data_IF_233123608838
#
_entry.id   IF_233123608838
#
_cell.length_a   1.000
_cell.length_b   1.000
_cell.length_c   1.000
_cell.angle_alpha   90.00
_cell.angle_beta   90.00
_cell.angle_gamma   90.00
#
_symmetry.space_group_name_H-M   'P 1'
#
loop_
_entity.id
_entity.type
_entity.pdbx_description
1 polymer ?
#
# COMPACT_ATOMS: atom_id res chain seq x y z
N UNK A 1 -19.84 28.79 44.86
CA UNK A 1 -20.92 29.21 43.76
C UNK A 1 -19.61 28.73 42.26
N UNK A 2 -20.71 27.46 41.78
CA UNK A 2 -19.95 26.90 40.26
C UNK A 2 -20.85 27.78 40.05
N UNK A 3 -19.60 28.92 38.56
CA UNK A 3 -19.66 29.80 37.62
C UNK A 3 -20.53 28.64 36.65
N UNK A 4 -21.50 28.35 36.07
CA UNK A 4 -21.93 27.99 34.79
C UNK A 4 -21.73 28.85 33.28
N UNK A 5 -21.28 28.25 32.63
CA UNK A 5 -20.68 28.66 31.41
C UNK A 5 -21.41 29.54 30.45
N UNK A 6 -21.66 30.75 30.71
CA UNK A 6 -22.31 31.13 29.55
C UNK A 6 -22.80 30.98 28.36
N UNK A 7 -24.00 30.35 27.79
CA UNK A 7 -24.64 29.59 27.22
C UNK A 7 -24.54 30.39 25.64
N UNK A 8 -23.10 30.74 24.95
CA UNK A 8 -22.85 30.95 23.98
C UNK A 8 -23.72 30.29 22.89
N UNK A 9 -24.28 31.38 22.12
CA UNK A 9 -24.88 31.10 20.78
C UNK A 9 -24.29 30.17 19.74
N UNK A 10 -24.69 28.77 19.74
CA UNK A 10 -24.24 27.74 19.24
C UNK A 10 -25.07 27.57 18.24
N UNK A 11 -24.03 28.02 16.99
CA UNK A 11 -24.15 28.50 15.81
C UNK A 11 -24.82 26.93 15.21
N UNK A 12 -25.60 26.70 14.88
CA UNK A 12 -26.43 24.97 13.90
C UNK A 12 -25.23 24.89 12.94
N UNK A 13 -24.56 24.85 12.86
CA UNK A 13 -23.55 24.14 11.66
C UNK A 13 -24.13 23.34 10.37
N UNK A 14 -25.36 22.21 11.15
CA UNK A 14 -26.00 21.21 10.13
C UNK A 14 -27.09 22.08 9.40
N UNK A 15 -28.07 22.94 10.42
CA UNK A 15 -29.01 23.46 9.22
C UNK A 15 -28.15 24.86 8.45
N UNK A 16 -27.19 25.22 8.89
CA UNK A 16 -26.62 25.96 7.20
C UNK A 16 -26.04 25.13 6.01
N UNK A 17 -25.61 23.84 6.89
CA UNK A 17 -25.28 23.33 5.10
C UNK A 17 -26.49 22.62 4.28
N UNK A 18 -27.22 22.35 5.17
CA UNK A 18 -28.63 22.10 4.59
C UNK A 18 -29.08 22.84 3.93
N UNK A 19 -29.28 24.39 4.05
CA UNK A 19 -29.86 25.49 3.20
C UNK A 19 -28.66 26.15 2.39
N UNK A 20 -27.47 26.12 2.52
CA UNK A 20 -26.60 26.34 1.68
C UNK A 20 -26.17 25.50 0.48
N UNK A 21 -26.41 23.98 0.55
CA UNK A 21 -25.42 23.49 0.22
C UNK A 21 -25.70 23.37 -1.70
N UNK A 22 -27.18 24.39 -2.29
CA UNK A 22 -26.63 24.30 -3.45
C UNK A 22 -26.30 25.75 -4.13
N UNK A 23 -25.67 26.13 -2.86
CA UNK A 23 -24.55 27.29 -3.45
C UNK A 23 -22.77 27.26 -3.36
N UNK A 24 -22.69 25.81 -2.28
CA UNK A 24 -21.21 25.71 -2.18
C UNK A 24 -21.01 24.76 -3.40
N UNK A 25 -19.66 25.25 -3.57
CA UNK A 25 -18.86 24.69 -4.36
C UNK A 25 -17.79 23.50 -4.08
N UNK A 26 -17.50 23.44 -2.97
CA UNK A 26 -16.52 22.62 -1.75
C UNK A 26 -17.13 22.64 -0.61
N UNK A 27 -17.27 21.17 -0.08
CA UNK A 27 -17.99 20.74 0.94
C UNK A 27 -16.87 20.27 1.76
N UNK A 28 -16.06 20.50 2.91
CA UNK A 28 -15.48 19.57 3.65
C UNK A 28 -16.06 19.62 5.58
N UNK A 29 -16.38 18.33 5.68
CA UNK A 29 -17.31 18.34 6.95
C UNK A 29 -16.04 17.01 7.88
N UNK A 30 -15.59 17.28 8.85
CA UNK A 30 -15.03 16.44 9.86
C UNK A 30 -15.60 16.47 11.33
N UNK A 31 -16.18 15.10 11.52
CA UNK A 31 -16.76 14.86 12.89
C UNK A 31 -15.55 13.87 13.80
N UNK A 32 -15.87 14.68 14.91
CA UNK A 32 -15.01 13.38 16.23
C UNK A 32 -16.47 13.06 17.22
N UNK A 33 -17.62 13.13 17.58
CA UNK A 33 -18.91 12.79 17.60
C UNK A 33 -19.84 11.91 16.76
N UNK A 34 -20.39 11.00 17.07
CA UNK A 34 -21.20 10.17 16.38
C UNK A 34 -22.20 10.64 16.33
N UNK A 35 -23.07 11.60 17.00
CA UNK A 35 -24.02 12.52 17.18
C UNK A 35 -24.07 13.21 15.75
N UNK A 36 -23.10 14.28 15.81
CA UNK A 36 -22.71 15.29 14.88
C UNK A 36 -22.53 14.50 13.47
N UNK A 37 -21.72 13.47 13.28
CA UNK A 37 -21.70 12.74 12.14
C UNK A 37 -23.07 12.39 11.49
N UNK A 38 -23.73 11.80 12.35
CA UNK A 38 -25.41 11.26 12.03
C UNK A 38 -26.31 13.10 11.47
N UNK A 39 -25.89 13.76 12.01
CA UNK A 39 -26.56 15.39 12.06
C UNK A 39 -25.96 15.62 10.52
N UNK A 40 -24.99 15.38 10.54
CA UNK A 40 -24.06 15.99 9.12
C UNK A 40 -24.75 14.78 8.13
N UNK A 41 -24.69 13.97 8.44
CA UNK A 41 -25.17 12.93 7.34
C UNK A 41 -27.11 13.34 6.66
N UNK A 42 -27.37 13.32 7.83
CA UNK A 42 -29.37 13.92 7.37
C UNK A 42 -29.02 15.34 6.89
N UNK A 43 -28.09 16.17 7.08
CA UNK A 43 -28.30 17.72 6.20
C UNK A 43 -27.79 17.05 4.50
N UNK A 44 -27.36 16.05 4.54
CA UNK A 44 -26.95 16.23 2.96
C UNK A 44 -27.92 15.72 2.13
N UNK A 45 -28.94 15.65 2.26
CA UNK A 45 -30.02 15.05 1.58
C UNK A 45 -30.75 16.48 0.55
N UNK A 46 -30.26 17.60 0.27
CA UNK A 46 -30.52 18.75 -0.53
C UNK A 46 -29.46 18.27 -1.10
N UNK A 47 -30.16 19.23 -3.03
CA UNK A 47 -29.63 19.20 -4.22
C UNK A 47 -28.18 19.78 -3.69
N UNK A 48 -27.30 19.40 -4.54
CA UNK A 48 -25.87 20.45 -4.65
C UNK A 48 -25.60 20.60 -5.90
N UNK A 49 -26.12 21.43 -6.92
CA UNK A 49 -26.17 21.65 -7.76
C UNK A 49 -24.93 22.19 -8.56
N UNK A 50 -23.75 22.68 -7.71
CA UNK A 50 -23.03 23.68 -8.32
C UNK A 50 -21.76 22.80 -7.33
N UNK A 51 -21.77 21.75 -7.01
CA UNK A 51 -21.10 20.89 -5.53
C UNK A 51 -20.12 20.55 -6.36
N UNK A 52 -18.65 20.80 -6.50
CA UNK A 52 -17.71 20.30 -7.10
C UNK A 52 -16.87 19.19 -6.33
N UNK A 53 -16.62 19.52 -5.40
CA UNK A 53 -16.30 18.69 -4.00
C UNK A 53 -16.26 18.45 -2.48
N UNK A 54 -16.41 16.96 -2.37
CA UNK A 54 -16.85 16.62 -1.10
C UNK A 54 -15.56 15.89 -0.31
N UNK A 55 -15.90 16.13 1.01
CA UNK A 55 -14.61 15.54 1.80
C UNK A 55 -15.41 15.37 2.86
N UNK A 56 -15.79 14.09 3.24
CA UNK A 56 -16.83 13.94 4.78
C UNK A 56 -15.94 12.97 5.62
N UNK A 57 -14.90 13.43 6.60
CA UNK A 57 -14.22 12.64 7.73
C UNK A 57 -15.08 12.52 9.41
N UNK A 58 -15.18 11.25 9.68
CA UNK A 58 -15.26 11.16 10.84
C UNK A 58 -14.59 10.92 11.71
N UNK A 59 -13.56 11.17 12.56
CA UNK A 59 -12.09 10.74 13.22
C UNK A 59 -13.16 10.37 14.79
N UNK A 60 -13.94 9.00 14.82
CA UNK A 60 -14.41 8.26 15.52
C UNK A 60 -13.15 7.49 16.71
N UNK A 61 -12.21 8.93 16.94
CA UNK A 61 -11.40 8.12 18.51
C UNK A 61 -11.99 7.37 19.73
N UNK A 62 -12.36 6.47 19.48
CA UNK A 62 -12.70 5.65 20.70
C UNK A 62 -12.21 4.22 21.00
N UNK A 63 -11.56 4.29 21.87
CA UNK A 63 -11.01 3.27 22.89
C UNK A 63 -11.89 2.87 23.86
N UNK A 64 -12.67 3.65 24.12
CA UNK A 64 -13.85 3.49 24.92
C UNK A 64 -15.05 2.27 24.72
N UNK A 65 -15.31 2.26 23.68
CA UNK A 65 -16.32 1.54 23.11
C UNK A 65 -16.02 -0.08 23.26
N UNK A 66 -14.71 -0.32 23.18
CA UNK A 66 -14.56 -1.79 23.87
C UNK A 66 -15.55 -2.20 25.06
N UNK A 67 -15.93 -1.66 25.57
CA UNK A 67 -16.78 -2.42 26.91
C UNK A 67 -17.74 -3.21 26.62
N UNK A 68 -18.27 -3.61 25.46
CA UNK A 68 -19.11 -4.44 25.15
C UNK A 68 -18.99 -4.87 23.81
N UNK A 69 -18.79 -5.96 24.20
CA UNK A 69 -18.05 -7.49 22.71
C UNK A 69 -19.28 -7.40 22.57
N UNK A 70 -20.64 -7.24 22.19
CA UNK A 70 -21.62 -8.36 21.78
C UNK A 70 -22.50 -7.56 20.79
N UNK A 71 -21.67 -6.11 20.53
CA UNK A 71 -22.74 -5.18 19.57
C UNK A 71 -21.40 -5.19 18.37
N UNK A 72 -22.39 -5.70 16.98
CA UNK A 72 -21.36 -5.96 16.01
C UNK A 72 -20.91 -4.16 15.51
N UNK A 73 -19.53 -4.04 15.27
CA UNK A 73 -18.76 -2.85 15.82
C UNK A 73 -19.07 -1.81 14.71
N UNK A 74 -19.53 -2.26 13.30
CA UNK A 74 -19.69 -1.92 11.88
C UNK A 74 -21.09 -0.86 12.18
N UNK A 75 -22.10 -1.00 13.30
CA UNK A 75 -23.05 -0.64 13.62
C UNK A 75 -23.35 0.29 13.48
N UNK A 76 -21.97 0.82 14.68
CA UNK A 76 -21.55 1.91 14.92
C UNK A 76 -21.23 3.32 13.93
N UNK A 77 -20.92 2.98 12.47
CA UNK A 77 -20.64 4.22 11.72
C UNK A 77 -21.87 4.65 11.21
N UNK A 78 -22.05 5.74 11.41
CA UNK A 78 -23.20 6.73 10.71
C UNK A 78 -23.59 6.03 9.32
N UNK A 79 -24.88 6.09 9.00
CA UNK A 79 -25.05 5.79 7.40
C UNK A 79 -25.50 7.15 7.02
N UNK A 80 -24.84 7.09 5.87
CA UNK A 80 -25.00 7.90 4.80
C UNK A 80 -26.68 7.86 4.00
N UNK A 81 -27.35 9.27 3.78
CA UNK A 81 -28.59 8.60 2.99
C UNK A 81 -28.37 8.12 1.53
N UNK A 82 -29.53 7.32 1.26
CA UNK A 82 -29.50 6.46 -0.02
C UNK A 82 -30.30 7.77 -0.92
N UNK A 83 -30.57 9.25 -0.70
CA UNK A 83 -30.60 10.10 -1.46
C UNK A 83 -29.44 11.56 -1.33
N UNK A 84 -27.99 10.74 -1.54
CA UNK A 84 -27.04 11.88 -0.80
C UNK A 84 -27.10 13.00 -2.40
N UNK A 85 -27.61 14.45 -2.00
CA UNK A 85 -27.33 15.55 -2.98
C UNK A 85 -28.89 15.27 -3.12
N UNK A 86 -29.42 14.69 -3.13
CA UNK A 86 -31.14 14.58 -3.78
C UNK A 86 -30.67 13.81 -4.92
N UNK A 87 -29.75 13.12 -5.19
CA UNK A 87 -29.06 12.54 -6.19
C UNK A 87 -28.79 13.42 -7.73
N UNK A 88 -28.47 14.61 -7.08
CA UNK A 88 -28.40 16.19 -8.18
C UNK A 88 -27.23 16.32 -7.42
N UNK A 89 -25.89 16.26 -8.25
CA UNK A 89 -25.01 16.70 -8.11
C UNK A 89 -24.18 17.06 -8.64
N UNK A 90 -24.41 17.50 -10.12
CA UNK A 90 -23.98 16.93 -11.85
C UNK A 90 -22.65 17.46 -11.79
N UNK A 91 -22.10 18.64 -11.29
CA UNK A 91 -21.01 19.13 -11.57
C UNK A 91 -20.36 18.47 -10.04
N UNK A 92 -20.15 17.36 -9.34
CA UNK A 92 -19.25 16.66 -8.54
C UNK A 92 -18.32 15.99 -8.98
N UNK A 93 -17.35 16.41 -8.97
CA UNK A 93 -15.95 15.99 -9.50
C UNK A 93 -14.78 15.15 -8.34
N UNK A 94 -15.03 15.28 -7.41
CA UNK A 94 -14.25 15.01 -6.19
C UNK A 94 -15.33 14.04 -5.01
N UNK A 95 -15.17 13.09 -4.41
CA UNK A 95 -16.06 12.95 -3.35
C UNK A 95 -14.70 11.89 -2.40
N UNK A 96 -14.72 12.19 -1.19
CA UNK A 96 -13.62 11.61 -0.34
C UNK A 96 -14.71 11.15 0.92
N UNK A 97 -14.87 9.95 1.29
CA UNK A 97 -16.03 9.59 2.67
C UNK A 97 -14.65 8.89 3.39
N UNK A 98 -14.71 9.14 4.66
CA UNK A 98 -13.78 8.56 5.60
C UNK A 98 -14.45 8.05 6.81
N UNK A 99 -14.56 6.76 7.20
CA UNK A 99 -15.12 6.30 8.71
C UNK A 99 -17.12 6.49 8.53
N UNK A 100 -18.02 6.44 7.03
CA UNK A 100 -19.18 6.89 7.15
C UNK A 100 -19.65 5.48 6.78
N UNK A 101 -20.78 4.97 6.58
CA UNK A 101 -21.22 3.85 5.74
C UNK A 101 -22.09 4.62 4.65
N UNK A 102 -21.88 3.62 3.21
CA UNK A 102 -22.17 4.37 1.89
C UNK A 102 -23.15 3.32 1.19
N UNK A 103 -24.60 3.78 1.09
CA UNK A 103 -25.36 2.94 0.60
C UNK A 103 -24.29 3.10 -1.26
N UNK A 104 -24.78 1.84 -1.95
CA UNK A 104 -23.74 2.31 -3.01
C UNK A 104 -24.47 3.02 -4.34
N UNK A 105 -26.23 2.71 -3.54
CA UNK A 105 -27.28 3.27 -4.56
C UNK A 105 -27.47 4.97 -4.34
N UNK A 106 -26.88 5.80 -3.55
CA UNK A 106 -26.64 6.69 -3.28
C UNK A 106 -25.16 7.97 -4.25
N UNK A 107 -24.35 6.83 -4.80
CA UNK A 107 -23.41 7.29 -5.60
C UNK A 107 -24.01 7.06 -7.08
N UNK A 108 -24.74 7.80 -7.66
CA UNK A 108 -25.22 8.15 -8.78
C UNK A 108 -24.47 9.22 -9.82
N UNK A 109 -23.24 9.68 -9.71
CA UNK A 109 -22.74 10.52 -9.95
C UNK A 109 -22.05 10.14 -11.56
N UNK A 110 -22.35 10.88 -12.55
CA UNK A 110 -21.32 10.05 -13.54
C UNK A 110 -20.54 11.65 -13.65
N UNK A 111 -20.13 12.72 -12.95
CA UNK A 111 -18.91 13.03 -13.42
C UNK A 111 -18.27 13.38 -12.67
N UNK A 112 -17.86 12.24 -11.87
CA UNK A 112 -17.12 11.78 -10.71
C UNK A 112 -15.55 11.44 -11.50
N UNK A 113 -14.85 12.26 -10.78
CA UNK A 113 -13.08 11.81 -11.79
C UNK A 113 -12.64 10.96 -10.62
N UNK A 114 -12.56 11.53 -9.35
CA UNK A 114 -12.36 10.98 -7.94
C UNK A 114 -13.10 10.33 -6.29
N UNK A 115 -13.27 9.19 -6.69
CA UNK A 115 -13.93 8.58 -5.57
C UNK A 115 -12.86 7.83 -5.15
N UNK A 116 -12.92 8.25 -3.38
CA UNK A 116 -12.54 7.64 -1.98
C UNK A 116 -13.57 7.33 -1.18
N UNK A 117 -13.55 5.95 -0.63
CA UNK A 117 -14.31 5.43 -0.33
C UNK A 117 -13.62 4.52 1.42
N UNK A 118 -13.06 5.02 2.25
CA UNK A 118 -12.76 4.14 3.66
C UNK A 118 -13.83 4.15 4.44
N UNK A 119 -13.75 3.32 5.38
CA UNK A 119 -14.48 2.74 6.55
C UNK A 119 -12.97 2.26 6.85
N UNK A 120 -12.51 3.28 7.78
CA UNK A 120 -11.34 2.58 8.49
C UNK A 120 -11.73 2.47 9.91
N UNK A 121 -11.63 0.76 10.19
CA UNK A 121 -11.72 -0.10 11.21
C UNK A 121 -11.09 -0.29 11.94
N UNK A 122 -10.76 -0.35 13.54
CA UNK A 122 -9.61 -0.58 14.27
C UNK A 122 -9.55 -2.11 13.84
N UNK A 123 -8.07 -2.65 13.39
CA UNK A 123 -7.73 -3.80 12.87
C UNK A 123 -8.02 -5.21 14.18
N UNK A 124 -8.29 -4.72 15.24
CA UNK A 124 -8.45 -5.30 16.25
C UNK A 124 -9.83 -7.09 16.26
N UNK A 125 -10.74 -6.64 15.13
CA UNK A 125 -11.73 -7.40 15.20
C UNK A 125 -12.52 -7.89 13.98
N UNK A 126 -11.59 -8.00 12.77
CA UNK A 126 -11.62 -9.01 11.47
C UNK A 126 -12.74 -10.24 11.74
N UNK A 127 -12.53 -10.98 12.95
CA UNK A 127 -13.20 -12.26 13.08
C UNK A 127 -14.61 -11.91 13.58
N UNK A 128 -14.82 -10.96 13.73
CA UNK A 128 -16.37 -10.86 14.75
C UNK A 128 -17.28 -10.24 13.45
N UNK A 129 -17.08 -9.30 12.23
CA UNK A 129 -18.08 -8.29 11.36
C UNK A 129 -18.91 -9.77 10.59
N UNK A 130 -18.27 -10.95 10.38
CA UNK A 130 -19.13 -12.04 9.44
C UNK A 130 -20.69 -12.31 9.68
N UNK A 131 -21.00 -12.38 10.93
CA UNK A 131 -21.92 -13.09 11.91
C UNK A 131 -22.97 -11.98 11.43
N UNK A 132 -24.06 -11.89 10.66
CA UNK A 132 -25.46 -12.55 11.21
C UNK A 132 -26.40 -10.58 11.06
N UNK A 133 -25.94 -9.86 11.01
CA UNK A 133 -26.80 -8.76 10.76
C UNK A 133 -27.13 -8.30 9.21
N UNK A 134 -28.79 -9.59 9.08
CA UNK A 134 -29.72 -9.88 8.18
C UNK A 134 -30.22 -8.03 7.76
N UNK A 135 -29.54 -7.11 8.01
CA UNK A 135 -30.03 -5.83 7.24
C UNK A 135 -29.74 -6.22 5.34
N UNK A 136 -31.22 -6.87 5.39
CA UNK A 136 -31.08 -6.87 3.76
C UNK A 136 -30.91 -5.65 2.77
N UNK A 137 -30.94 -4.65 2.97
CA UNK A 137 -30.66 -3.58 2.46
C UNK A 137 -29.68 -3.11 2.07
N UNK A 138 -28.38 -3.39 2.42
CA UNK A 138 -27.01 -3.37 1.85
C UNK A 138 -27.14 -4.30 0.67
N UNK A 139 -27.68 -3.24 -0.19
CA UNK A 139 -27.08 -4.46 -1.66
C UNK A 139 -25.72 -5.00 -2.11
N UNK A 140 -25.91 -6.07 -2.82
CA UNK A 140 -24.99 -7.47 -2.73
C UNK A 140 -23.56 -6.72 -3.93
N UNK A 141 -22.50 -6.90 -3.71
CA UNK A 141 -21.38 -6.99 -4.85
C UNK A 141 -22.01 -6.39 -6.18
N UNK A 142 -23.16 -6.31 -6.93
CA UNK A 142 -22.85 -6.08 -7.93
C UNK A 142 -23.93 -4.70 -7.81
N UNK A 143 -24.17 -4.17 -6.71
CA UNK A 143 -24.34 -3.11 -6.48
C UNK A 143 -23.20 -1.86 -6.59
N UNK A 144 -22.37 -2.47 -6.42
CA UNK A 144 -20.54 -1.95 -6.60
C UNK A 144 -20.71 -1.66 -8.29
N UNK A 145 -20.82 -2.61 -8.47
CA UNK A 145 -19.96 -2.64 -10.18
C UNK A 145 -21.31 -2.02 -11.16
N UNK A 146 -22.26 -1.67 -10.22
CA UNK A 146 -23.59 -1.10 -11.59
C UNK A 146 -23.52 0.35 -10.60
N UNK A 147 -23.39 0.67 -9.93
CA UNK A 147 -22.39 2.13 -9.42
C UNK A 147 -21.08 2.72 -10.05
N UNK A 148 -20.27 2.04 -9.97
CA UNK A 148 -18.97 2.09 -10.71
C UNK A 148 -19.40 2.16 -12.30
N UNK A 149 -20.14 1.53 -12.97
CA UNK A 149 -20.39 1.60 -14.75
C UNK A 149 -20.98 2.87 -14.63
N UNK A 150 -21.88 3.67 -13.60
CA UNK A 150 -22.13 4.65 -13.54
C UNK A 150 -21.41 5.95 -13.83
N UNK A 151 -20.01 6.25 -13.52
CA UNK A 151 -18.87 6.73 -13.42
C UNK A 151 -17.72 6.34 -14.39
N UNK A 152 -17.47 6.62 -15.88
CA UNK A 152 -17.12 6.49 -16.86
C UNK A 152 -15.56 7.21 -17.06
N UNK A 153 -15.94 8.18 -15.83
CA UNK A 153 -14.83 8.94 -16.34
C UNK A 153 -13.74 9.24 -15.18
N UNK A 154 -13.76 7.96 -14.08
CA UNK A 154 -13.05 7.83 -13.02
C UNK A 154 -11.55 7.80 -13.41
N UNK A 155 -11.01 8.75 -12.65
CA UNK A 155 -9.24 8.94 -12.83
C UNK A 155 -9.16 7.99 -11.48
N UNK A 156 -9.53 8.19 -10.47
CA UNK A 156 -9.31 7.70 -9.25
C UNK A 156 -10.33 6.85 -8.73
N UNK A 157 -9.83 5.58 -8.14
CA UNK A 157 -11.00 4.80 -7.55
C UNK A 157 -9.89 4.21 -6.26
N UNK A 158 -10.76 4.68 -4.83
CA UNK A 158 -10.01 3.98 -3.71
C UNK A 158 -10.72 3.89 -3.25
N UNK A 159 -10.79 2.26 -2.57
CA UNK A 159 -11.95 1.22 -1.89
C UNK A 159 -10.86 0.50 -0.62
N UNK A 160 -11.56 1.45 0.83
CA UNK A 160 -10.65 0.77 1.87
C UNK A 160 -11.79 0.25 2.88
N UNK A 161 -11.95 -1.07 3.02
CA UNK A 161 -12.45 -1.53 3.57
C UNK A 161 -14.33 -1.63 3.53
N UNK A 162 -14.74 -1.61 2.15
CA UNK A 162 -15.87 -0.71 1.32
C UNK A 162 -16.38 -2.09 0.61
N UNK A 163 -16.09 -2.83 0.19
CA UNK A 163 -16.70 -4.00 -0.09
C UNK A 163 -17.70 -4.80 0.38
N UNK A 164 -18.72 -4.93 0.02
CA UNK A 164 -19.86 -5.78 0.62
C UNK A 164 -19.73 -7.20 0.77
N UNK A 165 -20.21 -7.97 2.09
CA UNK A 165 -19.81 -8.77 2.16
C UNK A 165 -20.27 -10.09 0.47
N UNK A 166 -18.92 -10.95 0.54
CA UNK A 166 -19.61 -11.93 -1.06
C UNK A 166 -20.50 -13.02 -0.55
N UNK A 167 -21.45 -14.01 -1.29
CA UNK A 167 -21.57 -14.76 -0.88
C UNK A 167 -20.35 -15.92 -0.54
N UNK A 168 -21.41 -16.49 0.48
CA UNK A 168 -20.40 -18.12 1.21
C UNK A 168 -19.98 -19.15 0.19
N UNK A 169 -20.31 -18.98 -1.01
CA UNK A 169 -19.94 -19.91 -1.78
C UNK A 169 -18.80 -18.91 -3.18
N UNK A 170 -18.61 -17.66 -2.67
CA UNK A 170 -17.77 -17.11 -3.43
C UNK A 170 -16.54 -17.76 -3.65
N UNK A 171 -16.49 -18.01 -5.53
CA UNK A 171 -14.69 -17.92 -5.48
C UNK A 171 -14.26 -16.86 -6.26
N UNK A 172 -12.95 -17.22 -6.72
CA UNK A 172 -12.10 -15.95 -7.57
C UNK A 172 -12.62 -16.04 -8.95
N UNK A 173 -13.69 -16.61 -9.31
CA UNK A 173 -14.18 -17.01 -10.47
C UNK A 173 -15.85 -16.87 -10.91
N UNK A 174 -15.94 -15.81 -9.04
CA UNK A 174 -17.63 -15.60 -9.06
C UNK A 174 -17.45 -14.86 -10.62
N UNK A 175 -18.87 -15.19 -11.22
CA UNK A 175 -19.32 -13.77 -12.37
C UNK A 175 -20.05 -13.41 -12.31
N UNK A 176 -19.88 -12.48 -11.66
CA UNK A 176 -21.25 -11.04 -11.34
C UNK A 176 -21.53 -11.21 -13.30
N UNK A 177 -22.93 -10.94 -13.05
CA UNK A 177 -23.24 -10.62 -14.33
C UNK A 177 -23.05 -9.09 -15.08
N UNK A 178 -21.95 -8.51 -15.23
CA UNK A 178 -21.46 -7.14 -15.11
C UNK A 178 -19.95 -6.94 -14.89
N UNK A 179 -19.28 -6.42 -16.18
CA UNK A 179 -17.92 -6.49 -16.23
C UNK A 179 -17.74 -5.09 -16.62
N UNK A 180 -17.45 -4.03 -15.73
CA UNK A 180 -17.56 -2.39 -16.16
C UNK A 180 -15.70 -2.19 -16.71
N UNK A 181 -16.04 -1.15 -17.81
CA UNK A 181 -14.44 -0.23 -18.39
C UNK A 181 -14.16 0.70 -17.52
N UNK A 182 -13.33 1.03 -16.94
CA UNK A 182 -12.88 2.17 -16.41
C UNK A 182 -11.86 2.65 -17.40
N UNK A 183 -12.05 3.39 -18.91
CA UNK A 183 -10.71 3.76 -19.42
C UNK A 183 -10.17 4.44 -19.12
N UNK A 184 -10.26 5.62 -18.10
CA UNK A 184 -9.88 6.71 -17.86
C UNK A 184 -9.12 6.38 -16.41
N UNK A 185 -9.16 5.42 -15.47
CA UNK A 185 -8.53 4.89 -14.28
C UNK A 185 -6.70 4.95 -14.99
N UNK A 186 -6.55 5.75 -13.84
CA UNK A 186 -5.12 5.80 -13.56
C UNK A 186 -4.56 5.75 -12.35
N UNK A 187 -5.25 5.50 -11.19
CA UNK A 187 -5.18 4.98 -10.17
C UNK A 187 -6.21 4.83 -9.47
N UNK A 188 -5.82 2.80 -9.31
CA UNK A 188 -6.49 2.00 -8.22
C UNK A 188 -6.34 1.91 -6.72
N UNK A 189 -7.03 2.09 -5.94
CA UNK A 189 -6.75 1.82 -4.45
C UNK A 189 -7.21 0.66 -3.87
N UNK A 190 -7.43 -0.83 -3.53
CA UNK A 190 -8.07 -1.68 -3.10
C UNK A 190 -7.00 -2.24 -1.65
N UNK A 191 -8.06 -1.73 -0.70
CA UNK A 191 -8.00 -2.73 0.45
C UNK A 191 -9.00 -2.90 0.92
N UNK A 192 -8.88 -4.57 1.30
CA UNK A 192 -10.27 -5.18 2.25
C UNK A 192 -9.49 -6.91 2.15
N UNK A 193 -10.25 -7.60 1.89
CA UNK A 193 -10.38 -9.26 2.02
C UNK A 193 -10.19 -9.44 0.46
N UNK A 194 -8.68 -10.28 0.60
CA UNK A 194 -8.45 -10.58 -0.77
C UNK A 194 -9.49 -11.21 -1.74
N UNK A 195 -10.29 -12.21 -1.13
CA UNK A 195 -11.04 -12.56 -1.85
C UNK A 195 -12.02 -11.49 -2.66
N UNK A 196 -12.15 -10.36 -1.84
CA UNK A 196 -13.40 -9.31 -2.59
C UNK A 196 -12.57 -8.57 -3.32
N UNK A 197 -11.08 -8.15 -2.68
CA UNK A 197 -10.26 -7.67 -3.74
C UNK A 197 -10.24 -8.20 -5.12
N UNK A 198 -9.84 -9.67 -5.32
CA UNK A 198 -9.90 -10.25 -6.71
C UNK A 198 -11.26 -10.36 -7.33
N UNK A 199 -11.95 -10.11 -6.86
CA UNK A 199 -13.73 -10.18 -7.30
C UNK A 199 -13.70 -8.52 -8.11
N UNK A 200 -13.59 -7.90 -7.46
CA UNK A 200 -13.19 -6.40 -7.76
C UNK A 200 -12.33 -6.53 -9.19
N UNK A 201 -11.11 -6.44 -9.05
CA UNK A 201 -10.11 -6.82 -10.26
C UNK A 201 -10.61 -7.39 -11.30
N UNK A 202 -10.99 -8.50 -11.13
CA UNK A 202 -11.72 -9.44 -12.31
C UNK A 202 -12.96 -8.94 -13.27
N UNK A 203 -13.45 -8.01 -12.33
CA UNK A 203 -14.49 -7.42 -12.88
C UNK A 203 -14.40 -6.18 -13.46
N UNK A 204 -13.20 -5.58 -13.49
CA UNK A 204 -12.64 -4.24 -13.53
C UNK A 204 -12.09 -4.17 -14.93
N UNK A 205 -12.44 -3.80 -16.19
CA UNK A 205 -10.90 -3.60 -17.02
C UNK A 205 -10.75 -2.01 -16.85
N UNK A 206 -9.38 -2.17 -17.35
CA UNK A 206 -8.24 -0.76 -16.60
C UNK A 206 -7.66 -1.05 -17.70
N UNK A 207 -6.74 0.33 -17.79
CA UNK A 207 -5.56 0.43 -19.01
C UNK A 207 -4.82 0.07 -18.27
N UNK A 208 -3.25 -0.44 -18.75
CA UNK A 208 -2.56 -0.86 -18.94
C UNK A 208 -1.81 0.22 -17.39
N UNK A 209 -1.18 0.93 -17.84
CA UNK A 209 -1.06 1.83 -17.34
C UNK A 209 -1.47 2.62 -15.77
N UNK A 210 -2.85 2.12 -15.61
CA UNK A 210 -3.59 2.25 -14.44
C UNK A 210 -2.14 1.42 -13.00
N UNK A 211 -1.70 2.60 -12.37
CA UNK A 211 -1.25 2.37 -11.24
C UNK A 211 -2.42 1.71 -9.89
N UNK A 212 -1.59 0.66 -9.29
CA UNK A 212 -2.27 -0.31 -8.78
C UNK A 212 -1.89 -0.02 -7.49
N UNK A 213 -3.02 -0.20 -6.63
CA UNK A 213 -2.23 -0.45 -4.76
C UNK A 213 -3.66 -1.19 -4.36
N UNK A 214 -2.60 -2.42 -4.11
CA UNK A 214 -3.83 -3.17 -3.63
C UNK A 214 -2.97 -3.64 -1.92
N UNK A 215 -3.94 -4.08 -1.21
CA UNK A 215 -3.65 -4.22 0.16
C UNK A 215 -4.60 -4.99 0.99
N UNK A 216 -4.59 -6.01 0.73
CA UNK A 216 -5.31 -7.60 1.50
C UNK A 216 -4.73 -7.55 2.56
N UNK A 217 -6.03 -8.27 3.49
CA UNK A 217 -6.24 -9.09 4.67
C UNK A 217 -6.15 -10.77 3.70
N UNK A 218 -5.58 -11.96 4.33
CA UNK A 218 -5.71 -13.38 4.24
C UNK A 218 -6.75 -13.93 4.87
N UNK A 219 -7.39 -14.66 4.63
CA UNK A 219 -8.45 -15.38 4.79
C UNK A 219 -8.15 -16.96 5.53
N UNK A 220 -7.33 -17.10 6.09
CA UNK A 220 -6.69 -17.90 6.94
C UNK A 220 -8.01 -19.06 7.25
N UNK A 221 -9.48 -18.34 8.01
CA UNK A 221 -9.89 -19.21 8.10
C UNK A 221 -10.74 -20.14 7.47
N UNK A 222 -11.09 -19.83 6.35
CA UNK A 222 -11.31 -20.61 4.99
C UNK A 222 -10.44 -21.22 4.06
N UNK A 223 -8.78 -21.19 4.57
CA UNK A 223 -7.51 -21.44 3.52
C UNK A 223 -7.46 -20.71 2.09
N UNK A 224 -8.22 -19.84 1.88
CA UNK A 224 -8.19 -19.00 1.30
C UNK A 224 -7.19 -18.05 1.61
N UNK A 225 -5.56 -18.67 0.92
CA UNK A 225 -4.57 -17.98 1.16
C UNK A 225 -4.20 -16.95 -0.28
N UNK A 226 -2.88 -16.81 0.05
CA UNK A 226 -2.31 -16.00 -1.59
C UNK A 226 -2.44 -16.47 -2.59
N UNK A 227 -3.08 -18.07 -3.16
CA UNK A 227 -3.16 -18.86 -4.12
C UNK A 227 -4.80 -17.91 -5.22
N UNK A 228 -5.12 -17.49 -4.36
CA UNK A 228 -6.16 -16.48 -5.21
C UNK A 228 -5.68 -15.45 -5.78
N UNK A 229 -4.60 -14.59 -5.63
CA UNK A 229 -4.44 -13.37 -6.05
C UNK A 229 -3.18 -13.70 -7.25
N UNK A 230 -2.41 -14.81 -6.83
CA UNK A 230 -1.23 -15.13 -7.75
C UNK A 230 -1.29 -14.67 -9.23
N UNK A 231 -2.75 -15.44 -9.18
CA UNK A 231 -2.86 -15.35 -11.05
C UNK A 231 -3.08 -14.00 -11.61
N UNK A 232 -3.34 -13.44 -11.04
CA UNK A 232 -4.23 -12.24 -11.13
C UNK A 232 -2.22 -11.10 -11.34
N UNK A 233 -1.88 -11.60 -10.50
CA UNK A 233 -0.60 -10.45 -10.32
C UNK A 233 0.72 -11.45 -10.94
N UNK A 234 0.22 -12.19 -11.15
CA UNK A 234 1.19 -13.06 -12.58
C UNK A 234 0.83 -12.15 -13.75
N UNK A 235 -0.67 -12.10 -14.05
CA UNK A 235 -1.03 -11.66 -15.37
C UNK A 235 -0.58 -10.51 -15.76
N UNK A 236 -0.56 -9.15 -14.49
CA UNK A 236 0.05 -7.71 -14.77
C UNK A 236 1.47 -7.92 -15.30
N UNK A 237 2.02 -9.17 -14.69
CA UNK A 237 3.28 -8.63 -14.66
C UNK A 237 4.13 -9.07 -16.15
N UNK A 238 3.59 -10.59 -16.74
CA UNK A 238 3.86 -11.08 -17.85
C UNK A 238 3.49 -10.49 -19.05
N UNK A 239 2.22 -9.59 -19.08
CA UNK A 239 1.81 -8.54 -19.77
C UNK A 239 2.96 -7.51 -20.41
N UNK A 240 4.24 -7.53 -19.08
CA UNK A 240 5.03 -6.49 -18.89
C UNK A 240 6.12 -6.75 -18.93
N UNK A 241 7.03 -6.33 -20.46
CA UNK A 241 8.37 -7.16 -21.02
C UNK A 241 9.67 -7.58 -19.99
N UNK A 242 9.43 -6.93 -19.05
CA UNK A 242 10.34 -6.52 -17.87
C UNK A 242 10.34 -5.82 -16.92
N UNK A 243 10.98 -6.54 -15.86
CA UNK A 243 10.74 -6.22 -14.26
C UNK A 243 11.98 -5.45 -14.15
N UNK A 244 11.78 -4.12 -13.95
CA UNK A 244 13.75 -3.85 -13.58
C UNK A 244 13.94 -3.70 -12.42
N UNK A 245 12.64 -3.39 -11.04
CA UNK A 245 12.88 -2.74 -9.53
C UNK A 245 11.57 -3.39 -9.24
N UNK A 246 12.06 -3.77 -7.82
CA UNK A 246 11.19 -4.22 -6.93
C UNK A 246 12.00 -3.58 -5.41
N UNK A 247 10.86 -3.14 -4.07
CA UNK A 247 11.23 -2.86 -2.96
C UNK A 247 10.08 -3.73 -2.78
N UNK A 248 10.90 -4.57 -1.50
CA UNK A 248 10.22 -5.62 -0.70
C UNK A 248 10.22 -5.09 0.15
N UNK A 249 9.45 -5.09 1.34
CA UNK A 249 9.34 -4.40 2.56
C UNK A 249 8.58 -6.03 3.32
N UNK A 250 9.48 -6.43 4.68
CA UNK A 250 8.36 -7.19 5.13
C UNK A 250 8.55 -6.89 6.72
N UNK A 251 7.49 -7.21 7.48
CA UNK A 251 7.38 -7.07 8.47
C UNK A 251 6.54 -8.62 9.22
N UNK A 252 6.91 -8.33 10.76
CA UNK A 252 6.33 -9.32 11.94
C UNK A 252 4.49 -10.32 11.17
N UNK A 253 3.68 -9.29 10.94
CA UNK A 253 2.88 -9.34 10.39
C UNK A 253 2.10 -9.23 9.51
N UNK A 254 2.83 -8.89 8.06
CA UNK A 254 3.15 -8.95 6.45
C UNK A 254 3.88 -8.25 5.69
N UNK A 255 3.89 -8.41 4.54
CA UNK A 255 4.81 -7.73 3.61
C UNK A 255 4.04 -6.61 2.62
N UNK A 256 4.91 -6.16 1.70
CA UNK A 256 4.77 -5.36 0.77
C UNK A 256 5.59 -5.25 -0.26
N UNK A 257 5.30 -5.36 -1.07
CA UNK A 257 5.97 -5.47 -2.77
C UNK A 257 5.81 -4.60 -3.79
N UNK A 258 6.48 -3.52 -3.93
CA UNK A 258 5.93 -2.72 -5.06
C UNK A 258 7.23 -2.50 -5.80
N UNK A 259 6.13 -3.17 -6.92
CA UNK A 259 7.33 -3.45 -8.55
C UNK A 259 6.52 -2.46 -9.28
N UNK A 260 8.10 -1.65 -9.85
CA UNK A 260 8.38 -1.22 -10.95
C UNK A 260 8.14 -1.41 -12.15
N UNK A 261 7.16 -1.28 -13.47
CA UNK A 261 7.02 -2.03 -14.59
C UNK A 261 7.17 -0.96 -15.39
N UNK A 262 8.28 -1.06 -16.61
CA UNK A 262 9.07 -0.36 -17.47
C UNK A 262 8.17 -0.30 -18.63
N UNK A 263 6.91 0.11 -19.40
CA UNK A 263 6.69 -0.24 -20.59
C UNK A 263 7.40 0.66 -21.60
N UNK A 264 8.63 0.92 -21.61
CA UNK A 264 9.62 1.54 -22.79
C UNK A 264 10.27 0.22 -23.05
N UNK A 265 9.86 -0.38 -24.24
CA UNK A 265 10.80 -1.08 -25.25
C UNK A 265 12.12 -0.21 -25.34
N UNK A 266 13.05 -0.45 -24.42
CA UNK A 266 14.34 0.01 -24.88
C UNK A 266 14.95 -0.64 -26.00
N UNK A 267 14.72 0.08 -27.26
CA UNK A 267 15.52 0.02 -28.39
C UNK A 267 16.84 0.78 -27.79
N UNK A 268 17.61 -0.79 -27.68
CA UNK A 268 19.43 -0.93 -27.56
C UNK A 268 20.07 0.16 -28.07
N UNK A 269 19.31 1.44 -28.61
CA UNK A 269 20.50 1.99 -29.62
C UNK A 269 21.15 3.44 -29.24
N UNK A 270 20.36 3.88 -28.37
CA UNK A 270 20.90 4.95 -27.29
C UNK A 270 21.22 4.82 -26.34
N UNK A 271 22.59 4.60 -25.97
CA UNK A 271 23.18 4.93 -24.55
C UNK A 271 23.77 6.03 -25.02
N UNK A 272 23.42 7.60 -24.59
CA UNK A 272 23.85 8.56 -24.34
C UNK A 272 24.24 8.92 -23.18
N UNK A 273 24.81 8.51 -22.72
CA UNK A 273 24.70 9.42 -20.77
C UNK A 273 25.59 10.45 -20.62
N UNK A 274 24.27 11.41 -20.21
CA UNK A 274 24.49 12.45 -19.44
C UNK A 274 23.84 13.65 -18.67
N UNK A 275 22.54 13.02 -18.65
CA UNK A 275 21.31 13.74 -18.87
C UNK A 275 20.25 12.86 -17.15
N UNK A 276 20.37 13.78 -15.98
CA UNK A 276 19.06 13.57 -15.07
C UNK A 276 18.04 12.70 -15.44
N UNK A 277 17.83 11.57 -15.63
CA UNK A 277 16.08 11.24 -16.03
C UNK A 277 15.37 12.40 -16.04
N UNK A 278 14.97 12.46 -17.24
CA UNK A 278 13.61 13.53 -17.31
C UNK A 278 12.62 12.51 -16.44
N UNK A 279 11.85 12.86 -15.60
CA UNK A 279 10.71 12.61 -14.72
C UNK A 279 9.36 12.28 -14.70
N UNK A 280 9.15 11.84 -16.56
CA UNK A 280 8.31 11.81 -17.07
C UNK A 280 8.09 10.60 -18.03
N UNK A 281 8.90 9.05 -17.82
CA UNK A 281 8.63 8.18 -18.38
C UNK A 281 7.65 7.15 -17.22
N UNK A 282 6.08 7.27 -17.85
CA UNK A 282 4.63 6.25 -17.59
C UNK A 282 5.32 5.18 -17.34
N UNK A 283 5.78 5.17 -15.84
CA UNK A 283 6.20 3.56 -15.49
C UNK A 283 5.05 2.88 -14.99
N UNK A 284 4.55 1.91 -14.90
CA UNK A 284 3.59 1.19 -14.35
C UNK A 284 3.63 0.91 -12.85
N UNK A 285 3.24 1.32 -11.60
CA UNK A 285 3.80 0.69 -10.26
C UNK A 285 2.45 -0.02 -10.10
N UNK A 286 3.29 -1.39 -9.50
CA UNK A 286 2.03 -1.99 -8.96
C UNK A 286 2.45 -2.42 -7.58
N UNK A 287 1.78 -1.60 -6.39
CA UNK A 287 2.04 -1.86 -4.74
C UNK A 287 0.87 -2.67 -4.68
N UNK A 288 1.94 -3.90 -4.31
CA UNK A 288 0.75 -5.12 -3.28
C UNK A 288 1.41 -5.11 -1.79
N UNK A 289 0.89 -5.37 -1.19
CA UNK A 289 0.56 -5.75 0.63
C UNK A 289 -0.14 -6.44 1.33
N UNK A 290 -0.20 -7.32 2.04
CA UNK A 290 -0.37 -8.32 2.49
C UNK A 290 -0.46 -8.06 4.20
N UNK A 291 -1.41 -7.98 4.75
CA UNK A 291 -1.30 -7.28 6.23
C UNK A 291 -2.44 -8.63 7.45
N UNK A 292 -1.30 -8.15 8.60
CA UNK A 292 -2.36 -9.39 9.06
C UNK A 292 -2.37 -10.72 9.82
N UNK A 293 -1.06 -10.65 8.83
CA UNK A 293 -0.92 -12.42 8.93
C UNK A 293 -0.03 -13.19 10.72
N UNK A 294 -0.23 -14.28 10.51
CA UNK A 294 0.74 -14.86 11.55
C UNK A 294 2.11 -14.60 11.61
N UNK A 295 3.30 -14.50 11.94
CA UNK A 295 4.74 -14.90 11.27
C UNK A 295 4.83 -15.73 10.46
N UNK A 296 4.56 -17.36 11.12
CA UNK A 296 4.49 -18.27 10.24
C UNK A 296 3.94 -18.46 8.71
N UNK A 297 2.77 -17.91 8.62
CA UNK A 297 2.25 -17.35 7.43
C UNK A 297 2.69 -16.09 6.61
N UNK A 298 3.26 -15.28 6.77
CA UNK A 298 4.06 -14.12 6.52
C UNK A 298 4.81 -14.63 5.60
N UNK A 299 5.77 -15.44 6.46
CA UNK A 299 7.16 -16.14 5.13
C UNK A 299 6.40 -17.19 3.98
N UNK A 300 5.30 -18.14 4.45
CA UNK A 300 5.31 -19.19 3.27
C UNK A 300 4.33 -18.31 2.69
N UNK A 301 3.54 -17.20 3.14
CA UNK A 301 2.82 -16.15 1.68
C UNK A 301 3.50 -15.69 0.50
N UNK A 302 4.74 -14.80 1.20
CA UNK A 302 5.45 -14.46 0.93
C UNK A 302 6.90 -15.38 -0.30
N UNK A 303 6.93 -16.39 0.09
CA UNK A 303 7.91 -17.38 -0.51
C UNK A 303 7.07 -17.57 -1.62
N UNK A 304 5.93 -17.64 -1.59
CA UNK A 304 4.54 -18.35 -3.09
C UNK A 304 4.55 -17.41 -3.60
N UNK A 305 4.25 -15.81 -3.36
CA UNK A 305 4.14 -14.80 -4.06
C UNK A 305 6.05 -14.65 -5.04
N UNK A 306 7.00 -14.65 -4.37
CA UNK A 306 8.28 -14.87 -5.07
C UNK A 306 8.61 -15.61 -6.34
N UNK A 307 8.06 -16.90 -5.78
CA UNK A 307 8.08 -17.87 -6.65
C UNK A 307 7.23 -17.88 -8.34
N UNK A 308 6.14 -17.40 -8.05
CA UNK A 308 5.33 -16.42 -9.11
C UNK A 308 6.36 -15.20 -9.45
N UNK A 309 6.62 -14.77 -9.01
CA UNK A 309 7.24 -13.59 -9.87
C UNK A 309 8.67 -13.64 -10.64
N UNK A 310 8.92 -13.07 -11.67
CA UNK A 310 9.95 -13.08 -13.00
C UNK A 310 11.18 -12.88 -12.23
N UNK A 311 11.89 -13.19 -10.72
CA UNK A 311 12.63 -13.03 -10.15
C UNK A 311 14.27 -12.41 -10.97
N UNK A 312 14.03 -13.48 -11.98
CA UNK A 312 15.58 -14.05 -13.09
C UNK A 312 15.80 -12.63 -13.47
N UNK A 313 15.10 -11.71 -14.03
CA UNK A 313 15.48 -10.06 -14.77
C UNK A 313 15.07 -9.18 -13.88
N UNK A 314 15.02 -9.64 -12.31
CA UNK A 314 14.98 -8.19 -11.06
C UNK A 314 16.51 -7.72 -11.14
N UNK A 315 17.05 -6.18 -11.66
CA UNK A 315 18.50 -5.59 -11.55
C UNK A 315 18.52 -5.01 -10.35
N UNK A 316 17.27 -4.34 -9.73
CA UNK A 316 17.55 -3.33 -8.72
C UNK A 316 16.42 -3.96 -7.71
N UNK A 317 16.71 -4.21 -5.95
CA UNK A 317 16.07 -4.82 -4.82
C UNK A 317 16.52 -3.70 -3.82
N UNK A 318 14.95 -3.03 -3.54
CA UNK A 318 14.98 -2.44 -2.02
C UNK A 318 14.76 -3.38 -0.93
N UNK A 319 15.23 -3.03 -0.11
CA UNK A 319 14.95 -4.50 0.97
C UNK A 319 14.83 -3.58 2.56
N UNK A 320 13.73 -3.89 2.68
CA UNK A 320 12.80 -3.42 4.09
C UNK A 320 12.89 -4.72 5.03
N UNK A 321 13.39 -5.45 5.85
CA UNK A 321 12.86 -6.39 6.07
C UNK A 321 12.88 -6.11 8.45
N UNK A 322 12.12 -6.21 8.68
CA UNK A 322 12.08 -6.39 10.31
C UNK A 322 12.12 -7.69 10.37
N UNK A 323 12.99 -8.35 11.61
CA UNK A 323 12.78 -10.01 12.22
C UNK A 323 12.44 -10.70 11.77
N UNK A 324 11.37 -11.17 10.92
CA UNK A 324 10.38 -11.84 10.49
C UNK A 324 11.17 -13.26 9.62
N UNK A 325 12.44 -12.85 8.97
CA UNK A 325 13.23 -14.36 8.59
C UNK A 325 13.91 -14.31 9.95
N UNK A 326 13.90 -15.51 9.81
CA UNK A 326 15.35 -16.44 11.11
C UNK A 326 16.14 -16.84 10.45
N UNK A 327 16.03 -17.36 9.71
CA UNK A 327 17.20 -18.41 8.34
C UNK A 327 17.91 -17.89 7.87
N UNK A 328 18.77 -18.95 6.72
CA UNK A 328 19.76 -18.04 6.37
C UNK A 328 18.87 -18.44 4.89
N UNK A 329 18.69 -19.74 5.11
CA UNK A 329 17.80 -20.95 4.12
C UNK A 329 17.00 -19.59 3.51
N UNK A 330 15.89 -19.07 4.27
CA UNK A 330 14.71 -18.45 4.09
C UNK A 330 15.24 -17.69 2.27
N UNK A 331 16.30 -16.79 2.64
CA UNK A 331 16.40 -15.82 1.60
C UNK A 331 16.87 -16.62 0.49
N UNK A 332 17.76 -18.01 0.81
CA UNK A 332 17.88 -18.14 -0.65
C UNK A 332 17.17 -18.98 -1.81
N UNK A 333 16.44 -19.42 -0.79
CA UNK A 333 14.83 -20.04 -1.18
C UNK A 333 14.04 -19.15 -1.97
N UNK A 334 13.88 -17.64 -1.12
CA UNK A 334 12.95 -16.80 -2.02
C UNK A 334 13.55 -16.04 -3.16
N UNK A 335 14.85 -15.45 -2.93
CA UNK A 335 15.77 -14.52 -3.51
C UNK A 335 16.86 -14.80 -4.22
N UNK A 336 17.20 -16.75 -4.14
CA UNK A 336 18.23 -17.37 -4.96
C UNK A 336 17.81 -17.19 -6.44
N UNK A 337 17.10 -17.13 -6.71
CA UNK A 337 16.71 -16.61 -8.26
C UNK A 337 17.21 -15.45 -8.91
N UNK A 338 17.28 -14.35 -8.03
CA UNK A 338 17.60 -13.23 -8.32
C UNK A 338 18.99 -12.83 -9.18
N UNK A 339 19.62 -13.77 -10.17
CA UNK A 339 20.14 -13.37 -10.49
C UNK A 339 21.31 -12.52 -11.59
N UNK A 340 20.50 -11.76 -12.00
CA UNK A 340 20.92 -10.70 -12.68
C UNK A 340 20.40 -9.68 -11.59
N UNK A 341 20.81 -9.59 -10.45
CA UNK A 341 20.39 -8.54 -9.71
C UNK A 341 21.53 -7.99 -9.00
N UNK A 342 21.87 -6.44 -9.63
CA UNK A 342 23.14 -5.82 -9.50
C UNK A 342 23.10 -4.93 -8.25
N UNK A 343 21.93 -4.19 -8.16
CA UNK A 343 21.66 -3.43 -6.82
C UNK A 343 21.01 -4.03 -6.20
N UNK A 344 21.42 -3.93 -4.53
CA UNK A 344 20.51 -3.77 -3.35
C UNK A 344 20.71 -2.65 -2.75
N UNK A 345 19.36 -2.44 -2.26
CA UNK A 345 19.75 -1.57 -0.82
C UNK A 345 19.08 -1.88 -0.16
N UNK A 346 19.20 -1.45 1.31
CA UNK A 346 19.09 -1.96 2.54
C UNK A 346 18.87 -0.88 3.68
N UNK A 347 17.37 -0.74 4.09
CA UNK A 347 17.60 -0.02 5.10
C UNK A 347 17.52 -0.30 6.57
N UNK A 348 17.40 -1.74 7.09
CA UNK A 348 16.83 -2.32 8.26
C UNK A 348 18.24 -3.38 7.92
N UNK A 349 18.95 -3.95 9.50
CA UNK A 349 20.18 -4.71 9.53
C UNK A 349 18.98 -5.86 10.28
N UNK A 350 19.64 -7.04 9.00
CA UNK A 350 18.66 -8.34 9.41
C UNK A 350 19.80 -9.51 9.13
N UNK A 351 20.46 -9.99 10.60
CA UNK A 351 21.37 -10.91 10.58
C UNK A 351 21.54 -12.13 9.67
N UNK A 352 20.41 -12.86 9.66
CA UNK A 352 19.85 -13.87 8.60
C UNK A 352 20.22 -13.35 7.32
N UNK A 353 19.88 -12.21 6.97
CA UNK A 353 19.94 -11.88 5.18
C UNK A 353 21.70 -11.66 5.09
N UNK A 354 22.54 -11.02 6.00
CA UNK A 354 23.69 -10.70 5.76
C UNK A 354 24.49 -12.07 6.10
N UNK A 355 24.22 -13.03 7.39
CA UNK A 355 24.44 -14.59 6.80
C UNK A 355 24.52 -15.21 5.28
N UNK A 356 23.09 -15.22 4.95
CA UNK A 356 23.25 -15.37 3.48
C UNK A 356 23.74 -14.35 2.28
N UNK A 357 24.15 -13.48 2.56
CA UNK A 357 25.22 -12.52 1.51
C UNK A 357 26.73 -13.26 1.44
N UNK A 358 27.06 -13.52 2.94
CA UNK A 358 28.49 -14.07 3.09
C UNK A 358 29.15 -15.39 3.18
N UNK A 359 27.49 -16.50 3.38
CA UNK A 359 27.79 -17.77 3.40
C UNK A 359 27.61 -18.46 1.50
N UNK A 360 28.34 -19.22 1.35
CA UNK A 360 28.29 -20.28 0.20
C UNK A 360 27.18 -21.45 0.25
N UNK A 361 26.42 -21.26 -0.12
CA UNK A 361 25.47 -22.20 0.49
C UNK A 361 25.06 -23.65 -0.90
N UNK A 362 25.76 -24.63 -0.28
CA UNK A 362 25.45 -25.91 -1.43
C UNK A 362 24.20 -26.22 -1.05
N UNK A 363 23.37 -25.94 -2.08
CA UNK A 363 22.09 -25.91 -2.21
C UNK A 363 22.05 -27.53 -2.64
N UNK A 364 21.67 -28.45 -2.17
CA UNK A 364 22.29 -30.54 -2.41
C UNK A 364 21.62 -30.42 -4.38
N UNK A 365 20.69 -29.73 -4.33
CA UNK A 365 19.99 -29.99 -5.65
C UNK A 365 20.21 -30.13 -6.52
N UNK A 366 20.75 -29.09 -7.23
CA UNK A 366 21.75 -28.79 -8.20
C UNK A 366 23.59 -29.08 -8.61
N UNK A 367 24.36 -28.79 -7.16
CA UNK A 367 25.23 -29.15 -7.14
C UNK A 367 26.46 -27.66 -7.60
N UNK A 368 25.37 -26.47 -7.73
CA UNK A 368 26.10 -25.22 -7.78
C UNK A 368 25.98 -24.35 -6.71
N UNK A 369 27.06 -24.28 -6.31
CA UNK A 369 27.28 -23.01 -5.11
C UNK A 369 27.43 -21.73 -5.03
N UNK A 370 26.80 -21.16 -5.34
CA UNK A 370 26.42 -19.88 -5.96
C UNK A 370 26.51 -19.20 -5.00
N UNK A 371 26.80 -18.00 -4.89
CA UNK A 371 26.71 -17.05 -3.42
C UNK A 371 24.83 -16.01 -3.87
N UNK A 372 24.25 -15.81 -2.90
CA UNK A 372 23.28 -15.45 -2.90
C UNK A 372 23.55 -13.77 -3.60
N UNK A 373 22.72 -13.51 -4.96
CA UNK A 373 23.09 -12.52 -5.90
C UNK A 373 24.63 -12.87 -6.72
N UNK A 374 24.67 -13.36 -7.48
CA UNK A 374 25.93 -13.76 -8.06
C UNK A 374 26.70 -11.96 -9.15
N UNK A 375 25.21 -11.51 -9.29
CA UNK A 375 25.98 -10.34 -10.22
C UNK A 375 25.73 -9.22 -9.65
N UNK A 376 25.72 -8.94 -8.40
CA UNK A 376 25.21 -7.96 -7.18
C UNK A 376 27.10 -7.27 -7.31
N UNK A 377 27.17 -6.05 -7.53
CA UNK A 377 27.70 -5.27 -8.46
C UNK A 377 27.45 -3.60 -7.04
N UNK A 378 26.74 -3.48 -6.49
CA UNK A 378 26.25 -2.07 -5.96
C UNK A 378 25.38 -2.55 -4.71
N UNK A 379 25.56 -1.83 -3.68
CA UNK A 379 24.94 -2.07 -2.68
C UNK A 379 25.05 -0.82 -1.83
N UNK A 380 23.82 -0.39 -1.56
CA UNK A 380 23.38 1.13 -0.64
C UNK A 380 22.54 0.50 1.04
N UNK A 381 23.34 0.94 1.78
CA UNK A 381 22.76 1.43 3.24
C UNK A 381 22.45 2.19 3.41
N UNK A 382 21.05 1.91 4.01
CA UNK A 382 20.24 3.30 4.31
C UNK A 382 20.41 3.34 6.10
N UNK A 383 20.03 4.88 6.36
CA UNK A 383 20.22 4.99 8.01
C UNK A 383 20.48 4.20 8.80
N UNK A 384 22.15 3.53 8.36
CA UNK A 384 23.04 2.58 9.47
C UNK A 384 23.49 3.39 10.75
N UNK A 385 23.76 2.82 11.29
CA UNK A 385 24.17 3.68 12.52
C UNK A 385 25.67 3.15 13.10
N UNK A 386 26.81 3.02 12.53
CA UNK A 386 27.77 2.28 12.67
C UNK A 386 28.60 2.64 13.64
N UNK A 387 28.85 4.54 14.38
CA UNK A 387 29.39 4.29 15.32
C UNK A 387 28.55 3.85 16.88
N UNK A 388 27.34 3.87 16.67
CA UNK A 388 27.17 2.54 18.12
C UNK A 388 27.01 1.26 17.55
N UNK A 389 27.14 0.63 16.34
CA UNK A 389 27.33 -0.64 16.23
C UNK A 389 28.54 -1.27 15.57
N UNK A 390 29.38 -1.29 16.05
CA UNK A 390 30.49 -2.24 15.84
C UNK A 390 30.62 -3.55 15.29
N UNK A 391 29.10 -4.44 15.57
CA UNK A 391 29.22 -5.27 14.87
C UNK A 391 28.91 -5.18 13.24
N UNK A 392 27.69 -4.41 12.95
CA UNK A 392 27.42 -4.48 11.73
C UNK A 392 28.45 -3.78 10.90
N UNK A 393 29.26 -2.93 11.15
CA UNK A 393 30.90 -3.09 10.74
C UNK A 393 31.64 -4.27 10.32
N UNK A 394 31.95 -5.08 11.42
CA UNK A 394 32.82 -5.96 11.16
C UNK A 394 31.90 -6.95 10.35
N UNK A 395 30.61 -6.99 9.97
CA UNK A 395 30.00 -7.58 9.17
C UNK A 395 29.77 -7.19 7.88
N UNK A 396 30.00 -5.35 7.75
CA UNK A 396 29.98 -5.54 6.59
C UNK A 396 31.44 -5.50 5.44
N UNK A 397 32.42 -5.37 6.52
CA UNK A 397 33.74 -5.79 6.02
C UNK A 397 34.16 -7.13 5.85
N UNK A 398 33.50 -7.90 6.87
CA UNK A 398 33.23 -9.69 6.12
C UNK A 398 33.04 -9.57 5.23
N UNK A 399 31.55 -9.15 4.77
CA UNK A 399 30.78 -9.55 3.56
C UNK A 399 31.86 -8.46 1.88
N UNK A 400 32.15 -7.80 2.40
CA UNK A 400 33.00 -7.21 1.37
C UNK A 400 34.56 -7.88 0.94
N UNK A 401 35.15 -8.14 2.02
CA UNK A 401 36.19 -9.40 1.62
C UNK A 401 35.56 -10.39 0.84
N UNK A 402 34.79 -11.30 1.38
CA UNK A 402 34.58 -12.41 0.87
C UNK A 402 34.02 -12.22 -0.63
N UNK A 403 33.46 -11.07 -1.05
CA UNK A 403 32.88 -11.40 -2.54
C UNK A 403 34.26 -10.90 -3.05
N UNK A 404 35.29 -10.20 -2.52
CA UNK A 404 36.63 -9.83 -3.43
C UNK A 404 36.80 -11.28 -4.13
N UNK A 405 36.72 -12.64 -3.83
CA UNK A 405 37.20 -13.52 -4.34
C UNK A 405 36.27 -13.90 -5.40
N UNK A 406 35.23 -13.64 -5.14
CA UNK A 406 33.93 -14.23 -5.96
C UNK A 406 33.08 -13.55 -7.10
N UNK A 407 32.72 -12.19 -6.76
CA UNK A 407 32.08 -11.69 -7.30
C UNK A 407 32.26 -9.83 -6.84
N UNK A 408 33.29 -9.40 -7.07
CA UNK A 408 33.47 -8.08 -6.64
C UNK A 408 32.60 -6.43 -6.19
N UNK A 409 32.23 -6.49 -4.94
CA UNK A 409 31.47 -5.35 -5.48
C UNK A 409 31.77 -4.29 -5.57
N UNK A 410 31.23 -3.11 -6.37
CA UNK A 410 32.11 -2.15 -7.69
C UNK A 410 31.94 -0.32 -6.48
N UNK A 411 30.65 -0.73 -6.19
CA UNK A 411 30.28 0.54 -5.17
C UNK A 411 29.29 0.11 -3.94
N UNK A 412 29.95 0.74 -2.86
CA UNK A 412 28.90 1.40 -1.67
C UNK A 412 28.39 2.49 -1.81
N UNK A 413 26.86 2.45 -1.21
CA UNK A 413 27.03 3.75 -0.77
C UNK A 413 26.03 3.93 0.44
N UNK A 414 26.25 4.90 1.44
CA UNK A 414 26.49 5.08 2.83
C UNK A 414 24.81 6.69 3.13
N UNK A 415 24.01 6.44 2.75
CA UNK A 415 23.03 7.26 2.17
C UNK A 415 22.40 7.26 3.94
N UNK A 416 22.70 8.65 4.48
CA UNK A 416 21.94 8.86 5.84
C UNK A 416 22.27 7.92 7.06
N UNK A 417 23.19 7.74 6.70
CA UNK A 417 24.49 6.49 7.91
C UNK A 417 25.22 7.30 8.58
N UNK A 418 25.39 6.98 10.05
CA UNK A 418 26.37 7.55 11.12
C UNK A 418 27.17 6.43 10.69
N UNK A 419 28.63 7.55 10.33
CA UNK A 419 29.75 6.70 10.39
C UNK A 419 30.51 7.71 10.24
N UNK A 420 32.37 7.36 10.89
CA UNK A 420 32.74 8.19 11.02
C UNK A 420 33.96 7.87 9.71
N UNK A 421 34.65 9.08 9.72
CA UNK A 421 35.82 9.13 8.30
C UNK A 421 36.70 7.66 8.23
N UNK A 422 37.36 7.58 9.55
CA UNK A 422 38.07 6.10 9.72
C UNK A 422 37.18 4.98 9.08
N UNK A 423 35.90 4.52 9.29
CA UNK A 423 35.55 3.33 8.87
C UNK A 423 34.70 3.86 7.56
N UNK A 424 34.94 4.98 7.02
CA UNK A 424 34.54 5.21 5.52
C UNK A 424 36.12 4.64 4.82
N UNK A 425 37.00 5.28 5.26
CA UNK A 425 38.34 4.64 5.04
C UNK A 425 38.89 3.36 4.97
N UNK A 426 38.26 2.48 6.22
CA UNK A 426 38.21 1.20 6.18
C UNK A 426 37.20 0.05 4.93
N UNK A 427 36.29 1.21 4.64
CA UNK A 427 35.15 0.27 4.02
C UNK A 427 36.10 0.79 2.23
N UNK A 428 36.78 1.87 2.23
CA UNK A 428 37.33 2.71 1.00
C UNK A 428 38.44 1.33 0.66
N UNK A 429 39.07 1.07 1.82
CA UNK A 429 40.25 -0.31 1.76
C UNK A 429 39.53 -1.59 0.87
N UNK A 430 38.13 -1.61 1.21
CA UNK A 430 37.73 -3.32 0.62
C UNK A 430 37.15 -3.38 -0.93
N UNK A 431 36.44 -1.71 -0.79
CA UNK A 431 35.72 -1.53 -2.53
C UNK A 431 36.00 -0.60 -3.34
N UNK A 432 36.11 -0.76 -4.71
CA UNK A 432 36.75 0.66 -5.31
C UNK A 432 36.23 1.85 -5.26
N UNK A 433 34.41 2.27 -5.10
CA UNK A 433 33.37 3.15 -5.21
C UNK A 433 33.12 3.42 -3.62
N UNK A 434 33.38 4.31 -2.81
CA UNK A 434 32.31 4.68 -1.54
C UNK A 434 31.99 5.87 -1.81
N UNK A 435 30.59 6.01 -1.93
CA UNK A 435 29.72 7.21 -1.68
C UNK A 435 28.82 7.37 -0.45
N UNK A 436 29.48 8.62 0.20
CA UNK A 436 29.36 8.93 1.58
C UNK A 436 28.11 10.22 1.78
N UNK A 437 27.12 10.51 2.21
CA UNK A 437 26.61 11.83 1.78
C UNK A 437 26.64 12.60 3.21
N UNK A 438 27.76 12.27 4.06
CA UNK A 438 28.14 13.66 5.38
C UNK A 438 27.22 14.02 6.00
N UNK A 439 26.11 13.01 5.73
CA UNK A 439 24.61 14.24 6.48
C UNK A 439 24.15 13.66 7.88
N UNK A 440 24.87 12.74 7.84
CA UNK A 440 24.75 12.12 9.64
C UNK A 440 24.88 12.99 10.99
N UNK A 441 26.02 14.18 10.81
CA UNK A 441 26.02 14.96 11.67
C UNK A 441 25.50 16.16 12.29
N UNK A 442 24.61 16.48 11.27
CA UNK A 442 23.37 17.73 11.11
C UNK A 442 22.42 17.52 11.82
N UNK A 443 21.75 16.37 11.48
CA UNK A 443 20.22 16.30 12.55
C UNK A 443 20.42 15.86 13.71
N UNK A 444 20.79 16.70 14.96
CA UNK A 444 20.32 16.59 16.22
C UNK A 444 19.17 16.99 16.73
N UNK A 445 17.93 17.57 15.74
CA UNK A 445 17.05 18.13 15.70
C UNK A 445 15.77 16.62 15.37
N UNK A 446 15.43 16.43 16.97
CA UNK A 446 14.12 15.33 16.97
C UNK A 446 14.39 13.90 16.53
N UNK A 447 13.77 13.13 17.48
CA UNK A 447 13.53 11.79 17.36
C UNK A 447 12.58 11.39 16.31
N UNK A 448 12.85 11.49 14.78
CA UNK A 448 11.77 11.05 14.23
C UNK A 448 11.47 9.46 14.14
N UNK A 449 10.82 8.79 15.29
CA UNK A 449 10.92 7.34 15.64
C UNK A 449 9.56 7.26 14.60
N UNK A 450 9.48 6.49 13.40
CA UNK A 450 8.81 5.99 12.22
C UNK A 450 7.42 6.06 12.83
N UNK A 451 6.71 7.45 11.48
CA UNK A 451 5.83 7.53 10.54
C UNK A 451 6.24 7.26 9.61
N UNK A 452 6.23 5.97 9.16
CA UNK A 452 6.13 5.38 8.09
C UNK A 452 5.17 4.47 7.56
N UNK A 453 4.13 4.76 8.67
CA UNK A 453 2.45 3.94 8.72
C UNK A 453 1.72 5.32 8.08
N UNK A 454 1.81 6.38 7.69
CA UNK A 454 1.24 6.90 7.21
C UNK A 454 1.45 7.85 5.55
N UNK A 455 2.39 7.14 5.09
CA UNK A 455 2.39 8.04 3.60
C UNK A 455 1.68 7.27 2.79
N UNK A 456 0.48 7.27 2.52
CA UNK A 456 -0.62 8.03 1.73
C UNK A 456 -1.99 8.87 1.91
N UNK A 457 -1.43 9.67 2.64
CA UNK A 457 -2.49 10.63 3.26
C UNK A 457 -2.09 11.94 3.10
N UNK A 458 -2.25 13.07 1.88
CA UNK A 458 -1.79 14.25 1.67
C UNK A 458 -0.94 14.34 0.51
N UNK A 459 -0.92 14.04 -0.99
CA UNK A 459 -0.94 14.78 -2.01
C UNK A 459 -1.34 16.29 -1.94
N UNK A 460 -0.38 16.95 -1.28
CA UNK A 460 -1.28 18.72 -1.97
C UNK A 460 -0.99 18.83 -3.01
N UNK A 461 -2.49 19.49 -3.87
CA UNK A 461 -2.16 19.74 -5.15
C UNK A 461 -1.62 21.26 -5.20
N UNK A 462 -0.31 21.40 -5.85
CA UNK A 462 0.27 21.87 -5.83
C UNK A 462 -1.03 23.14 -6.81
N UNK A 463 -1.08 24.25 -6.13
CA UNK A 463 -1.96 25.51 -6.91
C UNK A 463 -1.11 26.52 -7.31
#
# INVERSE_FOLDING_TARGET
>A
MPITPESGIRIDIFNMVSRHLCHMRELGVSTHRHEDAISVARSLVSAALVLETVWLHNYLRHPALTRDPTLPAISLLPLLPTNLFNRSAPRLRCLRIFSFRVPWSSLDFSSLVHLRINIFWPAATAEMAQTTGSNSEMHGFGSVLSTLSRMPVLEVLGLYHTLPPLPTDATPRTTFSLCIALPRLRTLCLVDNILKCIVVLNHITMPSTTRKSIECTLDAVNGHGSDLILPWFTSQIDASSSLHGSEIECWERGFKIDTTISNSFRTIMEQIPSGPPSSNTENTNIHFSVIHLTTGETYSVFQTICRALPLDHLETLHIHVSNAWRHTEDWFMVLGRCKNLHHVSMGTFDSSLWTALTTMYNIPTDGHSDPLFPSLTSLTLLYWNFKRDVERLGMLLELLRHRRGIAPLQKVDLTRCEVDGQTVEQIRAEVPEVIWDERGEVSRIAPFLVTFLASFHATHPIT
#
